data_IF_802480777301
#
_entry.id   IF_802480777301
#
_cell.length_a   1.000
_cell.length_b   1.000
_cell.length_c   1.000
_cell.angle_alpha   90.00
_cell.angle_beta   90.00
_cell.angle_gamma   90.00
#
_symmetry.space_group_name_H-M   'P 1'
#
loop_
_entity.id
_entity.type
_entity.pdbx_description
1 polymer ?
#
# COMPACT_ATOMS: atom_id res chain seq x y z
N UNK A 1 0.73 -32.64 -12.91
CA UNK A 1 0.50 -32.81 -11.28
C UNK A 1 0.72 -30.92 -11.09
N UNK A 2 -0.43 -30.52 -10.61
CA UNK A 2 -0.48 -29.27 -10.45
C UNK A 2 0.18 -28.78 -8.99
N UNK A 3 0.93 -28.35 -8.86
CA UNK A 3 1.24 -27.54 -7.32
C UNK A 3 0.31 -26.77 -6.60
N UNK A 4 0.23 -27.20 -5.79
CA UNK A 4 -1.10 -26.28 -5.00
C UNK A 4 -0.46 -24.64 -5.05
N UNK A 5 0.56 -24.59 -4.54
CA UNK A 5 0.62 -23.18 -5.03
C UNK A 5 0.49 -22.29 -6.37
N UNK A 6 0.68 -22.99 -7.32
CA UNK A 6 -0.07 -22.50 -8.64
C UNK A 6 -1.32 -22.59 -8.72
N UNK A 7 -2.28 -23.43 -8.32
CA UNK A 7 -3.38 -22.92 -8.10
C UNK A 7 -3.37 -21.60 -7.59
N UNK A 8 -3.05 -21.38 -6.65
CA UNK A 8 -3.35 -20.55 -5.42
C UNK A 8 -2.91 -19.12 -6.11
N UNK A 9 -1.63 -19.45 -6.99
CA UNK A 9 -1.12 -18.39 -7.81
C UNK A 9 -1.86 -17.55 -8.75
N UNK A 10 -2.86 -18.85 -9.45
CA UNK A 10 -3.64 -18.68 -10.77
C UNK A 10 -4.70 -17.80 -9.99
N UNK A 11 -5.29 -18.38 -9.32
CA UNK A 11 -6.64 -17.59 -8.15
C UNK A 11 -6.20 -15.95 -8.38
N UNK A 12 -5.19 -16.05 -7.02
CA UNK A 12 -4.45 -14.50 -7.02
C UNK A 12 -4.54 -13.75 -8.31
N UNK A 13 -3.70 -14.29 -9.74
CA UNK A 13 -4.06 -13.58 -11.01
C UNK A 13 -5.19 -13.09 -11.32
N UNK A 14 -6.25 -14.26 -11.06
CA UNK A 14 -7.27 -13.79 -11.64
C UNK A 14 -7.72 -12.27 -10.72
N UNK A 15 -7.63 -12.44 -9.35
CA UNK A 15 -8.78 -11.49 -8.73
C UNK A 15 -7.85 -10.12 -8.68
N UNK A 16 -6.28 -10.19 -9.13
CA UNK A 16 -5.35 -9.65 -9.20
C UNK A 16 -6.15 -8.28 -10.80
N UNK A 17 -6.58 -9.04 -11.29
CA UNK A 17 -6.47 -8.62 -12.83
C UNK A 17 -8.11 -8.28 -12.75
N UNK A 18 -8.86 -8.57 -12.03
CA UNK A 18 -10.24 -8.52 -11.84
C UNK A 18 -10.56 -7.27 -10.96
N UNK A 19 -9.59 -7.07 -9.77
CA UNK A 19 -9.54 -5.86 -8.85
C UNK A 19 -8.50 -5.50 -8.58
N UNK A 20 -7.68 -4.93 -9.70
CA UNK A 20 -6.63 -4.15 -9.60
C UNK A 20 -6.42 -3.01 -9.05
N UNK A 21 -5.75 -2.80 -8.16
CA UNK A 21 -5.82 -1.20 -7.13
C UNK A 21 -6.57 -1.61 -6.03
N UNK A 22 -7.55 -2.69 -6.02
CA UNK A 22 -8.40 -3.12 -4.49
C UNK A 22 -7.30 -3.19 -3.39
N UNK A 23 -7.60 -3.01 -2.41
CA UNK A 23 -7.10 -3.04 -1.19
C UNK A 23 -6.65 -4.46 -0.61
N UNK A 24 -7.56 -5.57 -1.16
CA UNK A 24 -7.02 -6.65 -0.87
C UNK A 24 -5.28 -7.26 -1.74
N UNK A 25 -5.63 -6.51 -3.28
CA UNK A 25 -4.32 -6.55 -4.06
C UNK A 25 -3.13 -6.29 -3.27
N UNK A 26 -3.46 -4.91 -2.89
CA UNK A 26 -2.08 -4.25 -2.49
C UNK A 26 -1.87 -4.99 -0.95
N UNK A 27 -2.87 -5.43 -0.31
CA UNK A 27 -2.03 -5.63 0.74
C UNK A 27 -0.84 -7.08 0.56
N UNK A 28 -1.67 -8.24 -0.06
CA UNK A 28 -1.15 -8.90 -0.27
C UNK A 28 0.55 -8.68 -1.32
N UNK A 29 0.54 -7.78 -2.36
CA UNK A 29 1.41 -7.33 -2.51
C UNK A 29 2.69 -6.07 -1.87
N UNK A 30 2.07 -5.49 -1.26
CA UNK A 30 3.10 -4.73 -0.46
C UNK A 30 2.60 -4.82 0.90
N UNK A 31 2.24 -5.62 1.71
CA UNK A 31 1.85 -5.69 2.99
C UNK A 31 0.48 -4.45 3.26
N UNK A 32 1.08 -3.75 4.41
CA UNK A 32 -0.04 -3.08 5.13
C UNK A 32 -0.52 -2.16 4.18
N UNK A 33 -1.74 -1.81 4.26
CA UNK A 33 -2.41 -0.45 3.52
C UNK A 33 -3.30 0.03 4.15
N UNK A 34 -3.22 1.48 4.19
CA UNK A 34 -4.03 2.88 4.88
C UNK A 34 -4.98 3.04 3.67
N UNK A 35 -6.17 3.69 4.14
CA UNK A 35 -7.15 4.25 3.12
C UNK A 35 -6.59 5.50 3.93
N UNK A 36 -7.55 6.51 3.06
CA UNK A 36 -7.73 7.98 3.70
C UNK A 36 -6.93 8.23 5.04
N UNK A 37 -8.21 8.25 6.38
CA UNK A 37 -8.48 7.83 6.81
C UNK A 37 -8.01 7.24 7.96
N UNK A 38 -7.52 6.71 7.43
CA UNK A 38 -6.34 5.62 8.59
C UNK A 38 -4.93 6.10 8.49
N UNK A 39 -4.68 6.41 7.39
CA UNK A 39 -3.66 7.06 6.96
C UNK A 39 -3.30 8.30 7.96
N UNK A 40 -4.29 9.14 8.16
CA UNK A 40 -4.64 10.61 9.01
C UNK A 40 -4.66 9.85 10.37
N UNK A 41 -4.79 8.84 11.01
CA UNK A 41 -4.50 8.45 11.86
C UNK A 41 -2.86 8.12 12.33
N UNK A 42 -2.50 7.58 11.35
CA UNK A 42 -1.08 6.90 11.71
C UNK A 42 0.12 7.34 11.26
N UNK A 43 -0.23 8.53 10.41
CA UNK A 43 0.45 9.67 9.81
C UNK A 43 0.15 10.54 9.82
N UNK A 44 0.75 11.96 9.48
CA UNK A 44 1.21 13.46 9.12
C UNK A 44 1.31 13.38 7.75
N UNK A 45 0.54 13.89 6.64
CA UNK A 45 1.11 14.00 5.46
C UNK A 45 1.83 15.43 5.01
N UNK A 46 3.04 15.69 5.25
CA UNK A 46 3.97 16.49 4.56
C UNK A 46 3.58 16.95 3.39
N UNK A 47 4.05 16.35 2.25
CA UNK A 47 3.42 17.05 0.86
C UNK A 47 3.33 15.65 -0.02
N UNK A 48 2.69 15.94 -0.99
CA UNK A 48 2.58 14.76 -2.12
C UNK A 48 3.52 15.15 -3.70
N UNK A 49 4.37 13.99 -4.08
CA UNK A 49 5.05 13.95 -4.82
C UNK A 49 4.78 12.80 -5.38
N UNK A 50 3.71 12.88 -6.17
CA UNK A 50 3.28 11.59 -7.04
C UNK A 50 4.28 10.51 -7.70
N UNK A 51 4.18 9.38 -7.91
CA UNK A 51 3.64 8.93 -7.32
C UNK A 51 3.74 8.57 -5.90
N UNK A 52 4.53 9.20 -4.98
CA UNK A 52 4.23 9.08 -3.31
C UNK A 52 4.39 10.27 -2.80
N UNK A 53 3.89 10.05 -1.50
CA UNK A 53 3.67 11.65 -0.57
C UNK A 53 4.64 10.90 0.65
N UNK A 54 4.80 12.12 1.03
CA UNK A 54 5.54 12.26 2.23
C UNK A 54 4.87 12.58 3.52
N UNK A 55 5.42 11.21 4.14
CA UNK A 55 4.45 11.68 6.14
C UNK A 55 5.85 11.48 7.23
N UNK A 56 4.96 11.64 8.10
CA UNK A 56 5.49 11.50 9.41
C UNK A 56 5.01 10.43 9.89
N UNK A 57 5.61 9.84 10.64
CA UNK A 57 4.66 8.37 11.66
C UNK A 57 4.62 9.05 12.84
N UNK A 58 3.25 8.94 13.16
CA UNK A 58 3.10 9.76 14.59
C UNK A 58 3.43 9.04 15.50
N UNK A 59 3.68 7.42 15.53
CA UNK A 59 3.70 6.73 16.53
C UNK A 59 5.19 6.80 17.27
N UNK A 60 6.21 7.35 16.36
CA UNK A 60 7.89 7.87 16.54
C UNK A 60 8.52 8.53 15.55
N UNK A 61 7.89 9.74 15.64
CA UNK A 61 8.13 11.07 14.60
C UNK A 61 8.62 10.29 13.19
N UNK A 62 9.14 9.03 12.77
CA UNK A 62 10.06 8.88 11.92
C UNK A 62 9.13 9.64 10.16
N UNK A 63 10.21 10.61 9.47
CA UNK A 63 9.89 10.47 8.39
C UNK A 63 10.29 9.54 7.64
N UNK A 64 9.12 9.80 6.13
CA UNK A 64 9.25 8.39 5.26
C UNK A 64 8.17 8.65 4.32
N UNK A 65 7.95 7.95 3.00
CA UNK A 65 7.47 8.14 2.13
C UNK A 65 6.21 6.67 1.97
N UNK A 66 5.21 7.29 1.36
CA UNK A 66 4.09 5.88 1.26
C UNK A 66 3.62 5.91 -0.72
N UNK A 67 4.11 4.87 -1.17
CA UNK A 67 3.26 4.96 -2.69
C UNK A 67 1.43 4.88 -2.32
N UNK A 68 0.74 5.97 -3.50
CA UNK A 68 -0.52 5.90 -3.52
C UNK A 68 -1.28 6.02 -4.70
N UNK A 69 -2.15 5.33 -5.04
CA UNK A 69 -2.92 5.44 -6.11
C UNK A 69 -3.99 6.14 -5.97
N UNK A 70 -4.41 6.69 -7.00
CA UNK A 70 -5.60 7.49 -7.29
C UNK A 70 -7.09 7.06 -6.68
N UNK A 71 -7.50 6.03 -7.47
CA UNK A 71 -9.23 5.82 -6.96
C UNK A 71 -9.45 3.83 -7.14
N UNK A 72 -9.85 3.43 -6.04
CA UNK A 72 -9.94 4.17 -5.08
C UNK A 72 -8.30 4.68 -4.11
N UNK A 73 -8.62 5.60 -3.85
CA UNK A 73 -7.18 6.03 -3.18
C UNK A 73 -6.14 5.17 -1.74
N UNK A 74 -5.60 4.32 -1.96
CA UNK A 74 -5.15 4.02 -0.40
C UNK A 74 -3.17 4.13 -1.31
N UNK A 75 -3.24 4.56 0.32
CA UNK A 75 -1.76 4.13 0.44
C UNK A 75 -0.72 2.97 1.27
N UNK A 76 0.05 2.74 0.45
CA UNK A 76 1.10 1.31 1.14
C UNK A 76 2.47 1.33 0.59
N UNK A 77 3.43 0.73 1.16
CA UNK A 77 4.67 0.64 0.92
C UNK A 77 5.81 1.56 1.40
N UNK A 78 5.77 1.62 3.05
CA UNK A 78 6.24 2.89 3.78
C UNK A 78 7.73 2.67 3.60
N UNK A 79 7.98 3.68 3.46
CA UNK A 79 10.19 3.67 2.99
C UNK A 79 10.16 4.69 3.95
N UNK A 80 10.80 4.09 4.90
CA UNK A 80 11.20 5.21 5.89
C UNK A 80 12.76 6.07 5.69
N UNK A 81 12.61 7.06 5.85
CA UNK A 81 13.92 8.36 5.28
C UNK A 81 14.63 7.93 6.43
N UNK A 82 16.13 7.56 6.12
CA UNK A 82 17.02 8.10 7.06
C UNK A 82 17.78 9.97 7.22
N UNK A 83 17.67 10.28 7.99
CA UNK A 83 18.26 11.82 8.05
C UNK A 83 17.59 12.61 8.56
#
# INVERSE_FOLDING_TARGET
MTDPTESTRRQLLAEINAAAGSREYLEHKYGQVWDTGQLQEDYEVLGFMAPIVVVRRKADDQKGSLTFQGSPRFYFGFDPHRG
#
